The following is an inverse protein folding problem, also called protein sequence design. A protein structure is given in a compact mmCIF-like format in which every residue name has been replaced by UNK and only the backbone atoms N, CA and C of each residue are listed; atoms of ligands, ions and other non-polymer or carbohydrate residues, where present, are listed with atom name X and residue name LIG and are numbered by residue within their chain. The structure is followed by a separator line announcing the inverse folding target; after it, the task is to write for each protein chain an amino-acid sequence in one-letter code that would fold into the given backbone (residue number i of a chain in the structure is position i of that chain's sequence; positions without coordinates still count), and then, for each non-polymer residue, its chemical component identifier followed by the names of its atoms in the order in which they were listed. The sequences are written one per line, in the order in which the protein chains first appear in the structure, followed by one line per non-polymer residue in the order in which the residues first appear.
data_IF_666362512884
#
_entry.id   IF_666362512884
#
_cell.length_a   1.000
_cell.length_b   1.000
_cell.length_c   1.000
_cell.angle_alpha   90.00
_cell.angle_beta   90.00
_cell.angle_gamma   90.00
#
_symmetry.space_group_name_H-M   'P 1'
#
loop_
_entity.id
_entity.type
_entity.pdbx_description
1 polymer ?
#
# COMPACT_ATOMS: atom_id res chain seq x y z
N UNK A 1 -12.95 12.61 -9.36
CA UNK A 1 -12.92 13.15 -11.05
C UNK A 1 -14.21 14.09 -10.71
N UNK A 2 -14.00 15.22 -11.07
CA UNK A 2 -14.44 16.33 -12.11
C UNK A 2 -13.69 16.71 -12.95
N UNK A 3 -13.75 16.59 -14.16
CA UNK A 3 -12.72 17.19 -15.03
C UNK A 3 -13.38 18.44 -15.78
N UNK A 4 -12.60 19.53 -15.17
CA UNK A 4 -13.34 21.39 -15.66
C UNK A 4 -13.11 20.98 -16.93
N UNK A 5 -13.85 20.12 -17.68
CA UNK A 5 -13.36 20.56 -19.86
C UNK A 5 -13.94 22.28 -19.69
N UNK A 6 -12.73 22.73 -19.77
CA UNK A 6 -13.20 24.25 -20.73
C UNK A 6 -14.10 23.80 -21.88
N UNK A 7 -14.75 23.71 -22.65
CA UNK A 7 -15.57 23.39 -23.66
C UNK A 7 -15.21 25.24 -24.21
N UNK A 8 -14.46 25.16 -24.59
CA UNK A 8 -14.49 26.69 -25.46
C UNK A 8 -15.30 26.39 -27.02
N UNK A 9 -16.40 26.41 -26.91
CA UNK A 9 -16.95 25.90 -28.19
C UNK A 9 -16.78 26.60 -29.31
N UNK A 10 -15.91 27.22 -29.52
CA UNK A 10 -15.58 27.91 -30.73
C UNK A 10 -16.16 27.23 -32.17
N UNK A 11 -16.65 27.39 -32.20
CA UNK A 11 -17.92 26.84 -33.20
C UNK A 11 -17.90 27.30 -34.72
N UNK A 12 -16.71 27.03 -35.29
CA UNK A 12 -16.00 27.75 -36.65
C UNK A 12 -16.19 26.60 -37.70
N UNK A 13 -17.17 25.92 -37.59
CA UNK A 13 -17.37 24.44 -38.76
C UNK A 13 -17.47 25.05 -40.07
N UNK A 14 -16.95 25.62 -40.72
CA UNK A 14 -16.47 25.37 -42.06
C UNK A 14 -16.27 24.47 -42.77
N UNK A 15 -17.15 22.89 -42.58
CA UNK A 15 -16.89 21.88 -42.82
C UNK A 15 -17.58 21.61 -44.40
N UNK A 16 -17.38 22.57 -45.65
CA UNK A 16 -17.86 22.70 -46.75
C UNK A 16 -16.90 23.31 -47.62
N UNK A 17 -17.08 22.96 -48.70
CA UNK A 17 -16.43 22.87 -50.02
C UNK A 17 -17.27 24.03 -50.92
N UNK A 18 -17.38 25.14 -50.77
CA UNK A 18 -18.48 25.80 -51.05
C UNK A 18 -17.00 27.25 -51.37
N UNK A 19 -16.79 27.80 -52.76
CA UNK A 19 -15.40 28.38 -52.73
C UNK A 19 -16.41 30.30 -52.42
N UNK A 20 -16.49 30.29 -51.44
CA UNK A 20 -16.74 32.05 -51.22
C UNK A 20 -15.53 32.77 -51.53
N UNK A 21 -15.38 33.48 -52.06
CA UNK A 21 -14.49 34.59 -52.46
C UNK A 21 -13.81 35.69 -51.46
N UNK A 22 -13.21 35.21 -50.42
CA UNK A 22 -12.54 35.94 -49.34
C UNK A 22 -11.97 36.92 -49.93
N UNK A 23 -12.15 38.17 -49.00
CA UNK A 23 -10.98 39.21 -50.02
C UNK A 23 -9.86 39.29 -48.44
N UNK A 24 -9.01 39.95 -49.36
CA UNK A 24 -7.79 40.07 -48.73
C UNK A 24 -8.04 40.51 -47.20
N UNK A 25 -8.39 41.26 -46.49
CA UNK A 25 -8.69 41.38 -45.21
C UNK A 25 -9.33 40.01 -44.38
N UNK A 26 -10.07 39.62 -44.71
CA UNK A 26 -10.42 38.51 -44.66
C UNK A 26 -9.54 37.19 -44.51
N UNK A 27 -8.54 36.98 -45.29
CA UNK A 27 -8.23 36.02 -45.21
C UNK A 27 -6.70 36.33 -44.68
N UNK A 28 -6.02 38.03 -44.26
CA UNK A 28 -5.06 38.16 -43.13
C UNK A 28 -5.67 37.49 -42.33
N UNK A 29 -7.08 37.98 -41.59
CA UNK A 29 -7.80 37.87 -40.63
C UNK A 29 -7.64 35.94 -40.08
N UNK A 30 -7.79 35.27 -40.61
CA UNK A 30 -7.66 34.31 -40.80
C UNK A 30 -6.20 33.58 -40.74
N UNK A 31 -4.91 34.25 -41.05
CA UNK A 31 -3.94 33.87 -41.02
C UNK A 31 -3.47 33.84 -39.85
N UNK A 32 -4.03 35.50 -39.16
CA UNK A 32 -4.19 35.89 -37.85
C UNK A 32 -4.10 34.92 -36.62
N UNK A 33 -5.56 34.63 -36.88
CA UNK A 33 -6.06 33.65 -36.13
C UNK A 33 -5.59 32.53 -35.91
N UNK A 34 -5.00 31.43 -37.08
CA UNK A 34 -4.54 30.45 -37.28
C UNK A 34 -2.94 30.32 -36.08
N UNK A 35 -1.97 31.71 -36.15
CA UNK A 35 -0.91 32.15 -35.81
C UNK A 35 -1.39 32.19 -33.85
N UNK A 36 -2.88 32.63 -33.59
CA UNK A 36 -2.54 32.56 -32.81
C UNK A 36 -2.94 31.20 -31.76
N UNK A 37 -4.04 30.42 -32.55
CA UNK A 37 -4.10 28.95 -32.10
C UNK A 37 -2.84 28.29 -32.08
N UNK A 38 -1.90 28.24 -33.22
CA UNK A 38 -0.44 27.94 -33.21
C UNK A 38 0.43 28.11 -32.01
N UNK A 39 0.16 29.76 -31.80
CA UNK A 39 1.00 29.82 -29.82
C UNK A 39 0.58 28.99 -29.01
N UNK A 40 -0.74 29.31 -28.99
CA UNK A 40 -1.98 29.10 -27.61
C UNK A 40 -1.05 27.19 -27.48
N UNK A 41 -1.08 26.51 -29.18
CA UNK A 41 -1.39 24.79 -29.17
C UNK A 41 0.28 24.22 -28.66
N UNK A 42 1.23 25.47 -29.10
CA UNK A 42 3.00 25.00 -28.86
C UNK A 42 3.26 25.76 -27.18
N UNK A 43 2.39 26.56 -26.44
CA UNK A 43 2.18 26.67 -25.01
C UNK A 43 1.93 25.56 -24.91
N UNK A 44 0.75 24.66 -24.99
CA UNK A 44 -0.09 23.49 -24.40
C UNK A 44 1.01 22.53 -25.16
N UNK A 45 1.86 22.07 -25.45
CA UNK A 45 3.01 21.49 -25.86
C UNK A 45 3.69 21.38 -24.79
N UNK A 46 4.29 22.89 -24.52
CA UNK A 46 5.97 22.69 -23.27
C UNK A 46 4.95 22.56 -22.33
N UNK A 47 3.53 23.17 -21.52
CA UNK A 47 3.27 22.56 -20.47
C UNK A 47 3.01 21.26 -20.67
N UNK A 48 2.55 20.10 -21.08
CA UNK A 48 2.99 18.85 -21.44
C UNK A 48 3.94 17.96 -21.37
N UNK A 49 5.15 18.53 -22.40
CA UNK A 49 6.15 18.45 -21.83
C UNK A 49 6.60 18.28 -20.34
N UNK A 50 6.44 19.81 -19.88
CA UNK A 50 6.89 19.63 -18.53
C UNK A 50 5.85 18.55 -17.66
N UNK A 51 4.72 18.61 -17.53
CA UNK A 51 4.47 17.44 -16.93
C UNK A 51 4.62 16.42 -17.15
N UNK A 52 5.06 15.44 -18.30
CA UNK A 52 5.77 14.82 -18.84
C UNK A 52 7.21 14.26 -17.75
N UNK A 53 7.45 15.34 -18.02
CA UNK A 53 9.19 15.50 -17.01
C UNK A 53 9.26 15.05 -15.59
N UNK A 54 8.19 15.63 -14.88
CA UNK A 54 7.64 15.45 -13.55
C UNK A 54 7.17 14.45 -13.68
N UNK A 55 6.13 13.63 -14.73
CA UNK A 55 5.72 12.33 -14.24
C UNK A 55 6.95 11.47 -14.40
N UNK A 56 7.99 11.80 -15.10
CA UNK A 56 9.22 10.76 -15.48
C UNK A 56 9.65 10.80 -14.01
N UNK A 57 9.99 11.83 -13.49
CA UNK A 57 10.95 12.27 -12.16
C UNK A 57 10.09 11.65 -11.09
N UNK A 58 9.04 11.55 -10.90
CA UNK A 58 8.07 10.43 -10.10
C UNK A 58 7.88 9.26 -10.10
N UNK A 59 8.28 8.77 -11.66
CA UNK A 59 8.59 7.22 -12.11
C UNK A 59 9.49 6.62 -11.20
N UNK A 60 10.36 7.66 -11.45
CA UNK A 60 12.31 6.88 -10.36
C UNK A 60 11.94 7.26 -9.08
N UNK A 61 11.10 7.77 -8.70
CA UNK A 61 10.96 8.04 -6.93
C UNK A 61 9.51 6.83 -6.37
N UNK A 62 8.86 6.26 -7.44
CA UNK A 62 7.93 5.34 -7.02
C UNK A 62 8.27 4.20 -7.70
N UNK A 63 9.42 3.64 -8.24
CA UNK A 63 10.47 2.83 -8.48
C UNK A 63 11.33 2.30 -7.51
N UNK A 64 11.94 3.52 -6.81
CA UNK A 64 12.75 3.54 -5.64
C UNK A 64 11.77 2.79 -4.48
N UNK A 65 10.21 3.27 -4.58
CA UNK A 65 9.32 2.98 -3.13
C UNK A 65 9.31 1.39 -3.55
N UNK A 66 8.97 0.94 -4.45
CA UNK A 66 8.51 -0.16 -5.09
C UNK A 66 9.75 -1.65 -4.69
N UNK A 67 11.08 -1.16 -5.21
CA UNK A 67 12.41 -1.65 -4.22
C UNK A 67 12.40 -1.81 -2.73
N UNK A 68 12.20 -0.99 -2.05
CA UNK A 68 11.84 -1.20 -0.53
C UNK A 68 10.92 -1.85 -0.23
N UNK A 69 9.76 -1.99 -0.55
CA UNK A 69 8.26 -2.46 -0.90
C UNK A 69 8.77 -4.01 -1.37
N UNK A 70 9.73 -4.78 -2.07
CA UNK A 70 10.26 -5.86 -3.13
C UNK A 70 10.76 -6.54 -1.66
N UNK A 71 12.13 -5.09 -0.86
CA UNK A 71 13.03 -6.02 0.24
C UNK A 71 12.18 -6.28 1.27
N UNK A 72 11.13 -5.45 1.71
CA UNK A 72 9.98 -6.02 3.05
C UNK A 72 9.44 -7.07 2.62
N UNK A 73 8.65 -6.84 1.31
CA UNK A 73 8.16 -8.51 1.23
C UNK A 73 8.96 -9.94 1.01
N UNK A 74 10.24 -9.35 0.62
CA UNK A 74 11.34 -10.89 0.56
C UNK A 74 11.78 -10.95 2.49
N UNK A 75 11.83 -10.27 3.14
CA UNK A 75 11.80 -10.21 4.55
C UNK A 75 10.88 -10.42 5.42
N UNK A 76 9.47 -10.26 5.05
CA UNK A 76 8.86 -10.84 5.62
C UNK A 76 7.88 -12.31 5.13
N UNK A 77 8.69 -12.55 3.96
CA UNK A 77 8.79 -14.15 3.55
C UNK A 77 9.79 -14.83 3.76
N UNK A 78 10.93 -14.45 4.56
CA UNK A 78 12.16 -14.77 4.85
C UNK A 78 11.53 -15.12 6.50
N UNK A 79 11.34 -14.78 6.99
CA UNK A 79 10.65 -14.42 8.81
C UNK A 79 9.23 -15.69 8.78
N UNK A 80 8.26 -15.57 7.98
CA UNK A 80 7.30 -16.65 7.68
C UNK A 80 7.86 -17.78 7.24
N UNK A 81 8.81 -18.08 6.83
CA UNK A 81 9.16 -19.16 6.75
C UNK A 81 10.33 -19.94 7.87
N UNK A 82 10.95 -18.96 8.60
CA UNK A 82 11.68 -19.40 9.75
C UNK A 82 10.37 -19.84 11.19
N UNK A 83 9.29 -18.88 10.66
CA UNK A 83 8.38 -19.13 12.05
C UNK A 83 7.78 -19.89 11.82
N UNK A 84 7.29 -20.34 10.23
CA UNK A 84 6.77 -21.77 9.90
C UNK A 84 7.86 -22.81 10.37
N UNK A 85 8.78 -22.90 10.46
CA UNK A 85 9.36 -24.29 10.54
C UNK A 85 9.72 -23.96 12.41
N UNK A 86 10.03 -22.93 13.48
CA UNK A 86 9.43 -23.26 14.27
C UNK A 86 8.53 -23.84 14.99
N UNK A 87 7.41 -23.44 14.34
CA UNK A 87 5.74 -23.99 14.84
C UNK A 87 5.91 -25.42 14.08
N UNK A 88 6.22 -26.16 13.33
CA UNK A 88 6.53 -27.45 12.90
C UNK A 88 7.48 -27.94 14.27
N UNK A 89 8.37 -27.82 14.65
CA UNK A 89 9.44 -28.24 15.22
C UNK A 89 8.96 -28.03 17.09
N UNK A 90 8.50 -27.24 17.42
CA UNK A 90 7.82 -26.86 18.62
C UNK A 90 6.70 -28.14 19.13
N UNK A 91 5.52 -28.50 17.89
CA UNK A 91 4.68 -29.67 17.20
C UNK A 91 4.82 -30.75 17.48
N UNK A 92 6.37 -30.96 16.86
CA UNK A 92 6.88 -32.46 17.03
C UNK A 92 7.32 -32.66 18.28
N UNK A 93 8.14 -32.06 18.98
CA UNK A 93 8.21 -31.82 20.54
C UNK A 93 7.18 -31.70 21.13
N UNK A 94 6.00 -31.20 21.33
CA UNK A 94 5.26 -31.54 22.16
C UNK A 94 4.41 -33.08 21.52
N UNK A 95 4.12 -33.75 20.61
CA UNK A 95 3.37 -34.85 20.32
C UNK A 95 4.77 -35.70 20.85
N UNK A 96 6.59 -35.72 20.74
CA UNK A 96 6.87 -36.24 21.65
C UNK A 96 6.73 -36.39 23.33
N UNK A 97 6.72 -35.33 24.11
CA UNK A 97 5.92 -34.86 25.16
C UNK A 97 5.00 -35.46 26.05
N UNK A 98 3.90 -35.87 25.16
CA UNK A 98 2.62 -35.91 25.36
C UNK A 98 2.85 -38.00 25.12
N UNK A 99 3.54 -38.28 24.38
CA UNK A 99 3.75 -40.14 24.35
C UNK A 99 4.43 -40.69 25.39
N UNK A 100 5.90 -39.58 25.72
CA UNK A 100 6.39 -39.73 27.17
C UNK A 100 5.36 -39.72 28.68
N UNK A 101 4.80 -38.21 28.40
CA UNK A 101 3.99 -38.47 29.69
C UNK A 101 2.58 -39.46 30.22
N UNK A 102 2.12 -39.86 28.37
CA UNK A 102 0.96 -41.62 28.75
C UNK A 102 2.17 -42.75 28.68
N UNK A 103 3.29 -42.63 28.69
CA UNK A 103 4.08 -44.29 29.24
C UNK A 103 4.43 -43.50 30.68
N UNK A 104 4.76 -42.60 30.71
CA UNK A 104 4.85 -42.15 32.42
C UNK A 104 3.62 -42.11 33.34
N UNK A 105 2.05 -41.72 32.53
CA UNK A 105 1.18 -41.92 33.74
C UNK A 105 0.99 -43.42 33.87
N UNK A 106 1.27 -44.12 33.00
CA UNK A 106 0.77 -45.25 32.71
C UNK A 106 2.38 -46.23 33.80
N UNK A 107 3.13 -45.78 34.25
CA UNK A 107 4.03 -46.47 35.12
C UNK A 107 3.94 -46.08 36.76
N UNK A 108 3.07 -45.07 36.38
CA UNK A 108 2.49 -44.35 37.76
C UNK A 108 1.00 -45.08 38.22
N UNK A 109 0.03 -45.27 37.38
CA UNK A 109 -0.94 -46.44 37.52
C UNK A 109 -0.85 -47.90 37.74
N UNK A 110 0.40 -48.21 37.38
CA UNK A 110 0.83 -49.64 37.58
C UNK A 110 1.34 -49.83 39.19
N UNK A 111 2.13 -48.36 39.32
CA UNK A 111 2.62 -48.66 40.55
C UNK A 111 1.76 -48.42 41.86
N UNK A 112 0.41 -47.43 41.52
CA UNK A 112 -0.45 -46.81 42.24
C UNK A 112 -1.14 -48.30 42.74
N UNK A 113 -1.51 -49.25 41.57
CA UNK A 113 -1.88 -50.65 41.85
C UNK A 113 -1.29 -51.67 42.86
N UNK A 114 -0.08 -52.11 42.74
CA UNK A 114 0.68 -52.79 43.18
C UNK A 114 1.20 -51.84 44.70
N UNK A 115 0.94 -50.72 44.68
CA UNK A 115 1.37 -49.71 46.28
C UNK A 115 -0.35 -50.17 46.64
N UNK A 116 -1.65 -50.12 46.61
CA UNK A 116 -2.84 -49.77 47.02
C UNK A 116 -3.08 -51.20 47.66
N UNK A 117 -2.53 -52.44 46.53
CA UNK A 117 -2.74 -53.98 46.93
C UNK A 117 -2.38 -54.24 48.43
N UNK A 118 -0.73 -53.44 48.50
CA UNK A 118 0.14 -53.86 49.39
C UNK A 118 -0.04 -52.93 50.91
N UNK A 119 -0.45 -52.15 50.69
CA UNK A 119 -0.89 -51.17 51.70
C UNK A 119 -2.49 -51.72 52.64
N UNK A 120 -3.05 -52.19 51.63
CA UNK A 120 -4.36 -53.33 52.05
C UNK A 120 -4.42 -54.64 52.79
N UNK A 121 -3.03 -55.17 52.02
CA UNK A 121 -2.22 -56.23 52.57
C UNK A 121 -2.09 -56.10 54.25
N UNK A 122 -1.05 -54.88 54.74
CA UNK A 122 -0.14 -54.61 55.35
C UNK A 122 -1.25 -54.09 56.54
N UNK A 123 -2.49 -53.12 56.28
CA UNK A 123 -4.23 -52.88 56.62
C UNK A 123 -4.60 -54.39 57.64
N UNK A 124 -4.69 -55.44 56.51
CA UNK A 124 -5.78 -56.84 56.45
C UNK A 124 -4.51 -57.77 57.87
N UNK A 125 -3.10 -57.57 57.56
CA UNK A 125 -2.40 -58.34 58.45
C UNK A 125 -1.99 -58.14 59.65
N UNK A 126 -2.22 -56.68 60.50
CA UNK A 126 -2.49 -55.98 61.57
C UNK A 126 -1.36 -54.95 61.47
N UNK A 127 -0.98 -54.25 60.44
CA UNK A 127 0.00 -53.11 60.14
C UNK A 127 1.55 -53.50 61.06
N UNK A 128 2.56 -52.78 61.54
CA UNK A 128 3.71 -52.87 61.71
C UNK A 128 3.66 -53.78 62.79
N UNK A 129 2.84 -53.87 63.52
CA UNK A 129 3.24 -54.91 64.83
C UNK A 129 3.18 -56.56 64.43
N UNK A 130 2.58 -56.78 62.78
CA UNK A 130 3.07 -58.13 61.81
C UNK A 130 4.10 -58.13 61.79
N UNK A 131 5.02 -57.02 61.62
CA UNK A 131 6.80 -57.21 61.09
C UNK A 131 7.39 -57.98 62.37
N UNK A 132 7.00 -56.83 63.89
CA UNK A 132 7.47 -57.06 64.99
C UNK A 132 7.20 -58.35 65.20
N UNK A 133 5.85 -59.56 65.23
CA UNK A 133 5.73 -60.61 65.67
C UNK A 133 6.06 -61.63 64.61
N UNK A 134 6.54 -61.35 63.21
CA UNK A 134 7.42 -61.88 62.41
C UNK A 134 8.51 -62.33 62.61
N UNK A 135 9.10 -61.57 63.63
CA UNK A 135 10.77 -61.53 64.11
C UNK A 135 10.78 -62.15 64.97
N UNK A 136 9.76 -61.84 65.68
CA UNK A 136 9.86 -62.54 67.67
C UNK A 136 9.77 -63.99 67.38
N UNK A 137 8.67 -64.21 66.32
CA UNK A 137 8.72 -66.01 66.31
C UNK A 137 9.62 -66.77 65.90
N UNK A 138 10.58 -65.83 65.86
CA UNK A 138 12.01 -66.39 65.09
C UNK A 138 12.42 -68.00 66.16
N UNK A 139 12.49 -68.90 65.69
CA UNK A 139 13.11 -70.31 66.46
C UNK A 139 14.33 -70.25 66.52
N UNK A 140 15.21 -69.30 66.20
CA UNK A 140 16.68 -69.37 66.54
C UNK A 140 17.66 -67.47 66.14
N UNK A 141 19.07 -68.16 66.60
CA UNK A 141 19.28 -65.99 66.18
C UNK A 141 19.51 -66.26 64.81
N UNK A 142 19.46 -67.36 64.09
CA UNK A 142 19.63 -67.76 63.04
C UNK A 142 18.91 -67.11 61.84
N UNK A 143 17.68 -67.89 62.21
CA UNK A 143 16.17 -67.50 61.86
C UNK A 143 15.84 -65.79 61.93
N UNK A 144 15.99 -65.43 63.11
CA UNK A 144 15.97 -63.64 63.59
C UNK A 144 16.53 -63.28 62.59
N UNK A 145 18.08 -63.84 62.27
CA UNK A 145 18.98 -62.69 61.46
C UNK A 145 18.08 -62.98 59.79
N UNK A 146 17.84 -64.09 59.08
CA UNK A 146 17.36 -64.33 57.70
C UNK A 146 16.22 -63.68 58.19
N UNK A 147 15.26 -63.15 58.59
CA UNK A 147 13.58 -62.60 59.11
C UNK A 147 13.94 -61.35 58.73
N UNK A 148 15.22 -60.84 59.47
CA UNK A 148 15.20 -59.40 59.51
C UNK A 148 16.42 -58.96 58.65
N UNK A 149 16.83 -59.80 57.83
CA UNK A 149 17.62 -59.34 56.56
C UNK A 149 16.10 -59.14 55.44
N UNK A 150 15.21 -60.26 55.10
CA UNK A 150 14.52 -60.63 54.57
C UNK A 150 13.45 -59.31 54.12
N UNK A 151 12.95 -58.94 55.56
CA UNK A 151 12.08 -57.64 56.18
C UNK A 151 12.68 -56.37 55.65
N UNK A 152 14.28 -56.51 55.94
CA UNK A 152 14.62 -55.21 55.38
C UNK A 152 14.98 -54.94 53.90
N UNK A 153 15.02 -55.85 52.88
CA UNK A 153 14.90 -56.40 51.44
C UNK A 153 13.63 -55.67 51.44
N UNK A 154 12.71 -56.14 51.75
CA UNK A 154 11.20 -56.11 51.51
C UNK A 154 10.63 -54.30 52.02
N UNK A 155 11.18 -53.90 52.80
CA UNK A 155 10.63 -52.50 53.05
C UNK A 155 12.04 -51.64 52.49
N UNK A 156 13.04 -51.71 52.00
CA UNK A 156 13.97 -51.19 50.86
C UNK A 156 13.01 -50.92 49.43
N UNK A 157 12.66 -52.17 49.16
CA UNK A 157 11.76 -52.54 47.77
C UNK A 157 10.41 -50.99 47.96
N UNK A 158 9.91 -51.62 49.19
CA UNK A 158 9.02 -50.12 49.28
C UNK A 158 9.11 -49.30 48.85
N UNK A 159 9.97 -48.40 49.97
CA UNK A 159 10.61 -47.36 49.85
C UNK A 159 11.55 -46.79 48.58
N UNK A 160 11.80 -47.87 47.84
CA UNK A 160 12.30 -47.27 46.29
C UNK A 160 11.26 -47.28 45.24
N UNK A 161 9.74 -48.15 45.42
CA UNK A 161 8.76 -47.92 44.68
C UNK A 161 8.25 -46.69 45.25
N UNK A 162 8.24 -46.06 46.16
CA UNK A 162 7.45 -44.96 46.41
C UNK A 162 8.03 -43.69 46.34
N UNK A 163 9.97 -43.58 46.41
CA UNK A 163 10.69 -43.34 45.66
C UNK A 163 10.22 -42.51 44.58
N UNK A 164 10.09 -43.71 43.40
CA UNK A 164 10.32 -43.92 41.86
C UNK A 164 8.74 -43.52 41.37
N UNK A 165 8.15 -43.19 42.36
CA UNK A 165 6.36 -42.90 42.38
C UNK A 165 6.60 -41.41 42.52
N UNK A 166 7.02 -40.91 43.68
CA UNK A 166 7.06 -39.40 43.79
C UNK A 166 7.96 -38.72 42.98
N UNK A 167 8.76 -39.64 42.03
CA UNK A 167 9.92 -39.19 40.88
C UNK A 167 9.13 -38.99 39.80
N UNK A 168 7.97 -39.93 39.11
CA UNK A 168 7.79 -40.42 38.16
C UNK A 168 6.39 -38.79 37.98
N UNK A 169 5.67 -38.64 39.15
CA UNK A 169 4.75 -38.31 39.20
C UNK A 169 5.31 -36.56 39.54
N UNK A 170 6.41 -36.54 39.41
CA UNK A 170 7.42 -34.67 39.61
C UNK A 170 7.42 -34.49 38.12
N UNK A 171 7.68 -35.78 37.19
CA UNK A 171 8.26 -35.70 36.20
C UNK A 171 6.88 -35.36 35.37
N UNK A 172 5.93 -35.72 35.59
CA UNK A 172 4.83 -36.17 34.50
C UNK A 172 3.81 -34.32 35.18
N UNK A 173 4.16 -33.75 36.29
CA UNK A 173 3.63 -32.22 36.13
C UNK A 173 4.60 -31.81 35.82
N UNK A 174 5.94 -31.86 35.79
CA UNK A 174 7.16 -30.84 34.98
C UNK A 174 6.58 -30.88 33.53
N UNK A 175 6.36 -32.08 32.91
CA UNK A 175 6.61 -32.23 31.30
C UNK A 175 4.78 -31.68 31.26
N UNK A 176 3.94 -32.07 31.73
CA UNK A 176 2.45 -31.03 31.51
C UNK A 176 2.52 -29.34 31.39
N UNK A 177 3.44 -28.72 32.59
CA UNK A 177 3.60 -27.41 32.03
C UNK A 177 4.50 -26.92 31.14
N UNK A 178 5.24 -28.19 30.71
CA UNK A 178 6.24 -27.65 29.74
C UNK A 178 5.29 -27.78 28.24
N UNK A 179 4.44 -28.73 28.22
CA UNK A 179 3.74 -28.90 26.93
C UNK A 179 2.32 -27.99 27.03
N UNK A 180 2.01 -27.07 28.28
CA UNK A 180 0.85 -26.07 28.07
C UNK A 180 2.10 -25.07 27.55
N UNK A 181 3.06 -24.38 28.20
CA UNK A 181 4.29 -23.25 27.84
C UNK A 181 4.42 -23.40 26.28
N UNK A 182 4.42 -24.85 25.74
CA UNK A 182 4.52 -24.42 24.10
C UNK A 182 3.85 -24.44 23.57
N UNK A 183 2.52 -25.17 24.20
CA UNK A 183 0.89 -25.23 23.40
C UNK A 183 0.62 -23.32 23.05
N UNK A 184 0.96 -22.74 23.81
CA UNK A 184 0.97 -21.31 24.16
C UNK A 184 1.60 -20.63 23.54
N UNK A 185 2.78 -20.75 23.49
CA UNK A 185 4.79 -20.46 22.21
C UNK A 185 3.18 -20.40 21.21
N UNK A 186 3.38 -22.06 20.82
CA UNK A 186 2.36 -22.24 19.33
C UNK A 186 1.71 -21.23 18.81
N UNK A 187 0.65 -20.96 20.19
CA UNK A 187 -0.77 -20.09 19.78
C UNK A 187 -0.56 -18.94 18.98
N UNK A 188 0.96 -18.16 19.70
CA UNK A 188 1.04 -17.02 19.74
C UNK A 188 1.90 -16.96 18.31
N UNK A 189 2.81 -18.00 17.91
CA UNK A 189 3.61 -18.05 16.59
C UNK A 189 2.35 -18.30 15.30
N UNK A 190 1.55 -18.62 16.00
CA UNK A 190 0.39 -19.19 14.55
C UNK A 190 -0.96 -17.69 14.58
N UNK A 191 -0.55 -16.59 15.18
CA UNK A 191 -1.63 -15.61 15.26
C UNK A 191 -0.10 -14.34 14.82
N UNK A 192 0.67 -14.51 14.98
CA UNK A 192 2.38 -13.83 14.67
C UNK A 192 2.43 -14.15 12.93
N UNK A 193 2.05 -15.46 12.60
CA UNK A 193 2.07 -15.44 11.13
C UNK A 193 1.22 -15.60 10.32
N UNK A 194 0.19 -15.51 10.74
CA UNK A 194 -1.38 -14.67 10.17
C UNK A 194 -1.34 -13.29 9.79
N UNK A 195 -0.76 -12.47 11.00
CA UNK A 195 -0.30 -10.91 10.80
C UNK A 195 0.51 -10.85 9.54
N UNK A 196 1.67 -11.45 9.53
CA UNK A 196 2.52 -11.63 8.38
C UNK A 196 2.55 -11.79 7.41
N UNK A 197 1.50 -13.14 7.49
CA UNK A 197 0.63 -13.52 5.96
C UNK A 197 -0.33 -12.09 5.43
N UNK A 198 -0.67 -11.74 6.17
CA UNK A 198 -1.99 -10.43 5.81
C UNK A 198 -1.26 -9.00 5.55
N UNK A 199 -0.12 -8.76 6.34
CA UNK A 199 0.79 -7.87 5.70
C UNK A 199 1.52 -7.85 4.63
N UNK A 200 1.40 -8.75 4.18
CA UNK A 200 2.60 -8.97 3.02
C UNK A 200 1.74 -9.22 1.73
N UNK A 201 0.39 -9.92 1.94
CA UNK A 201 -0.33 -9.95 1.17
C UNK A 201 -0.96 -8.24 0.91
N UNK A 202 -1.28 -7.50 1.49
CA UNK A 202 -1.46 -6.28 1.46
C UNK A 202 -0.07 -5.48 0.71
N UNK A 203 1.44 -5.57 0.92
CA UNK A 203 2.30 -4.84 0.42
C UNK A 203 2.26 -5.55 -0.76
N UNK A 204 2.24 -6.93 -1.59
CA UNK A 204 2.28 -7.06 -2.71
C UNK A 204 1.04 -6.31 -3.44
N UNK A 205 -0.25 -5.92 -2.77
CA UNK A 205 -1.16 -6.03 -3.82
C UNK A 205 -0.76 -4.06 -3.64
N UNK A 206 0.14 -3.55 -2.82
CA UNK A 206 0.19 -1.98 -2.83
C UNK A 206 1.54 -1.82 -4.08
N UNK A 207 2.43 -2.91 -4.03
CA UNK A 207 3.35 -2.56 -5.65
C UNK A 207 2.44 -3.02 -6.84
N UNK A 208 1.46 -3.76 -7.23
CA UNK A 208 0.76 -4.01 -7.91
C UNK A 208 -0.14 -2.37 -8.46
N UNK A 209 -0.31 -1.76 -7.33
CA UNK A 209 -1.22 -0.69 -7.87
C UNK A 209 -0.78 0.23 -8.07
N UNK A 210 0.57 0.55 -7.35
CA UNK A 210 2.06 1.60 -7.75
C UNK A 210 2.20 1.20 -9.33
N UNK A 211 2.57 -0.09 -9.73
CA UNK A 211 2.79 -0.20 -10.84
C UNK A 211 1.57 0.07 -11.96
N UNK A 212 0.41 0.14 -12.21
CA UNK A 212 -0.71 -0.11 -12.70
C UNK A 212 -1.09 1.35 -12.93
N UNK A 213 -1.07 2.48 -12.03
CA UNK A 213 -1.03 3.71 -12.02
C UNK A 213 0.09 4.55 -12.17
N UNK A 214 0.92 4.20 -12.31
CA UNK A 214 2.74 4.53 -13.14
C UNK A 214 2.34 4.40 -14.44
N UNK A 215 1.84 2.89 -15.01
CA UNK A 215 1.67 2.92 -16.14
C UNK A 215 0.66 3.63 -17.28
N UNK A 216 -1.02 3.84 -16.35
CA UNK A 216 -1.71 4.61 -16.69
C UNK A 216 -1.25 6.01 -16.94
N UNK A 217 -0.57 6.52 -16.16
CA UNK A 217 0.07 8.00 -15.89
C UNK A 217 0.77 8.20 -17.24
N UNK A 218 1.73 7.45 -17.66
CA UNK A 218 2.57 7.32 -18.76
C UNK A 218 1.83 7.13 -19.77
N UNK A 219 0.92 6.26 -20.21
CA UNK A 219 0.17 5.88 -21.25
C UNK A 219 -0.94 7.32 -21.62
N UNK A 220 -1.74 7.74 -20.59
CA UNK A 220 -2.51 9.02 -20.94
C UNK A 220 -1.52 10.56 -21.38
N UNK A 221 -0.48 10.57 -20.64
CA UNK A 221 0.22 11.84 -21.03
C UNK A 221 0.65 11.68 -22.25
N UNK A 222 1.04 10.37 -23.11
CA UNK A 222 2.11 10.24 -23.94
C UNK A 222 0.84 10.35 -25.14
N UNK A 223 -0.49 10.18 -24.97
CA UNK A 223 -1.57 9.75 -25.95
C UNK A 223 -2.03 11.29 -26.12
N UNK A 224 -2.02 12.07 -25.02
CA UNK A 224 -2.21 13.67 -25.03
C UNK A 224 -1.18 14.38 -25.62
N UNK A 225 0.07 14.37 -25.62
CA UNK A 225 1.05 14.63 -26.26
C UNK A 225 1.51 14.46 -27.78
N UNK A 226 0.54 13.54 -28.40
CA UNK A 226 0.28 12.54 -29.44
C UNK A 226 -0.42 13.92 -30.07
N UNK A 227 -1.69 13.60 -29.49
CA UNK A 227 -2.95 14.79 -30.29
C UNK A 227 -2.66 16.53 -30.63
N UNK A 228 -1.69 16.89 -29.44
CA UNK A 228 -1.03 18.33 -29.30
C UNK A 228 -0.20 18.58 -30.63
N UNK A 229 0.33 17.62 -30.80
CA UNK A 229 1.42 17.29 -31.66
C UNK A 229 0.80 16.85 -34.02
N UNK A 230 -0.49 16.54 -33.42
CA UNK A 230 -1.38 16.22 -34.91
C UNK A 230 -1.99 17.57 -35.17
N UNK A 231 -2.32 18.68 -34.07
CA UNK A 231 -3.04 19.13 -34.09
C UNK A 231 -1.59 20.63 -34.82
N UNK A 232 -0.94 20.33 -33.68
CA UNK A 232 0.13 21.52 -34.29
C UNK A 232 0.85 21.62 -35.79
N UNK A 233 0.76 20.28 -36.52
CA UNK A 233 1.18 19.95 -37.78
C UNK A 233 -0.42 19.49 -38.72
N UNK A 234 -1.38 20.20 -37.94
CA UNK A 234 -2.80 20.49 -38.95
C UNK A 234 -2.63 22.06 -39.03
N UNK A 235 -2.71 22.64 -38.06
CA UNK A 235 -2.35 24.38 -38.17
C UNK A 235 -1.46 24.62 -38.86
N UNK A 236 -0.04 23.85 -38.86
CA UNK A 236 1.08 24.62 -40.31
C UNK A 236 0.66 23.99 -41.10
N UNK A 237 0.33 23.27 -41.73
CA UNK A 237 -0.83 22.98 -42.27
C UNK A 237 -1.52 24.13 -43.25
N UNK A 238 -2.28 24.40 -42.48
CA UNK A 238 -3.74 24.95 -42.73
C UNK A 238 -3.14 26.54 -42.96
N UNK A 239 -2.38 26.87 -42.08
CA UNK A 239 -1.56 28.60 -42.22
C UNK A 239 -0.68 28.39 -43.65
N UNK A 240 -0.32 27.03 -44.05
CA UNK A 240 0.99 27.43 -45.24
C UNK A 240 -0.17 27.58 -46.44
N UNK A 241 -1.29 26.60 -46.29
CA UNK A 241 -2.10 26.79 -47.64
C UNK A 241 -3.06 28.07 -47.33
N UNK A 242 -3.22 28.88 -46.43
CA UNK A 242 -3.96 30.19 -46.53
C UNK A 242 -2.99 31.30 -47.06
N UNK A 243 -1.76 30.96 -46.56
CA UNK A 243 -0.39 31.68 -46.86
C UNK A 243 -0.04 31.80 -48.60
N UNK A 244 -0.48 30.47 -49.04
CA UNK A 244 -0.38 30.12 -50.91
C UNK A 244 -1.65 30.72 -51.42
N UNK A 245 -2.80 30.68 -51.17
CA UNK A 245 -4.14 31.26 -51.02
C UNK A 245 -3.69 32.55 -51.04
N UNK A 246 -3.12 33.50 -50.60
CA UNK A 246 -3.05 35.38 -50.19
C UNK A 246 -1.99 35.20 -51.53
N UNK A 247 -0.79 34.72 -51.58
CA UNK A 247 0.00 35.01 -53.07
C UNK A 247 -0.62 34.74 -54.24
N UNK A 248 -1.33 34.19 -54.27
CA UNK A 248 -2.04 33.44 -55.61
C UNK A 248 -2.90 34.79 -55.85
N UNK A 249 -3.80 34.92 -55.09
CA UNK A 249 -4.29 36.26 -55.19
C UNK A 249 -3.54 37.78 -55.88
N UNK A 250 -2.86 37.87 -55.20
CA UNK A 250 -1.77 39.09 -55.60
C UNK A 250 -1.33 39.05 -56.77
N UNK A 251 -0.90 37.64 -57.46
CA UNK A 251 -0.73 37.36 -58.81
C UNK A 251 -1.88 37.79 -59.73
N UNK A 252 -3.11 37.87 -59.34
CA UNK A 252 -4.30 37.95 -59.81
C UNK A 252 -4.62 39.04 -60.17
N UNK A 253 -3.86 40.66 -59.66
CA UNK A 253 -4.40 41.60 -59.48
C UNK A 253 -3.06 42.95 -60.06
N UNK A 254 -2.43 42.06 -60.54
CA UNK A 254 -1.03 43.16 -61.76
C UNK A 254 -1.80 43.32 -63.23
N UNK A 255 -2.23 44.97 -63.29
CA UNK A 255 -2.55 44.86 -64.48
C UNK A 255 -1.72 44.89 -65.81
N UNK A 256 -2.50 44.25 -67.10
CA UNK A 256 -1.73 44.40 -68.41
C UNK A 256 -1.52 45.43 -69.03
N UNK A 257 -0.03 45.71 -69.30
CA UNK A 257 0.50 46.69 -70.08
C UNK A 257 2.20 46.81 -70.31
N UNK A 258 2.66 46.32 -71.27
CA UNK A 258 2.45 46.95 -72.55
C UNK A 258 3.08 46.35 -73.84
N UNK A 259 2.03 45.63 -74.85
CA UNK A 259 2.60 45.32 -76.07
C UNK A 259 3.29 46.20 -77.23
N UNK A 260 4.25 46.45 -77.65
CA UNK A 260 4.38 47.09 -78.38
C UNK A 260 6.42 46.78 -79.12
N UNK A 261 6.59 45.84 -79.50
CA UNK A 261 7.81 46.00 -80.86
C UNK A 261 8.77 46.45 -80.52
N UNK A 262 10.04 44.90 -80.70
CA UNK A 262 11.73 44.84 -81.45
C UNK A 262 12.36 45.99 -80.69
N UNK A 263 13.80 45.02 -80.61
CA UNK A 263 14.50 44.48 -81.94
C UNK A 263 15.38 43.45 -81.39
N UNK A 264 15.81 42.45 -82.15
CA UNK A 264 16.37 41.29 -82.09
C UNK A 264 17.96 41.68 -83.01
N UNK A 265 18.81 40.83 -82.92
CA UNK A 265 19.34 39.41 -82.75
C UNK A 265 20.85 39.09 -81.73
N UNK A 266 21.17 37.62 -81.70
CA UNK A 266 21.92 36.81 -81.88
C UNK A 266 23.68 37.29 -81.75
N UNK A 267 24.37 36.87 -81.71
CA UNK A 267 25.59 35.68 -80.82
C UNK A 267 26.01 35.73 -79.76
N UNK A 268 27.04 34.46 -79.00
CA UNK A 268 27.16 33.42 -79.53
C UNK A 268 27.65 32.14 -78.40
N UNK A 269 28.06 30.91 -78.11
CA UNK A 269 28.27 30.17 -77.50
C UNK A 269 30.07 29.69 -76.97
N UNK A 270 29.48 28.62 -75.83
CA UNK A 270 31.12 28.43 -75.45
C UNK A 270 31.39 28.79 -74.04
N UNK A 271 31.54 28.52 -72.86
CA UNK A 271 31.75 27.20 -72.66
C UNK A 271 33.48 27.25 -73.01
N UNK A 272 34.20 26.89 -71.85
CA UNK A 272 34.21 25.87 -70.55
C UNK A 272 35.47 26.44 -69.61
N UNK A 273 35.62 25.60 -68.47
CA UNK A 273 36.58 24.87 -67.69
C UNK A 273 37.16 25.65 -67.15
N UNK A 274 37.05 25.36 -65.73
CA UNK A 274 38.27 25.44 -64.64
C UNK A 274 39.21 26.40 -63.90
N UNK A 275 39.32 26.34 -62.58
CA UNK A 275 40.68 26.87 -61.99
C UNK A 275 40.01 26.12 -60.81
N UNK A 276 41.70 25.67 -59.92
CA UNK A 276 42.14 24.77 -59.23
C UNK A 276 42.98 25.39 -58.14
N UNK A 277 42.47 25.02 -56.62
CA UNK A 277 43.26 24.90 -55.24
C UNK A 277 43.16 25.97 -54.48
N UNK A 278 43.57 25.99 -53.73
CA UNK A 278 44.44 24.69 -52.49
C UNK A 278 44.80 24.87 -51.50
N UNK A 279 44.53 24.44 -50.20
CA UNK A 279 44.95 23.99 -48.88
C UNK A 279 44.69 25.34 -47.80
N UNK A 280 44.72 25.46 -46.72
CA UNK A 280 45.27 23.99 -46.01
C UNK A 280 43.56 24.07 -44.66
N UNK A 281 43.23 23.55 -43.72
CA UNK A 281 44.52 22.76 -42.76
C UNK A 281 44.77 23.66 -41.41
N UNK A 282 44.61 23.21 -40.18
CA UNK A 282 44.30 22.23 -39.05
C UNK A 282 43.85 22.92 -37.78
N UNK A 283 43.19 22.46 -36.67
CA UNK A 283 43.53 22.08 -35.54
C UNK A 283 44.18 22.87 -34.47
N UNK A 284 44.02 22.42 -33.22
CA UNK A 284 42.53 22.02 -32.32
C UNK A 284 42.94 22.06 -30.71
N UNK A 285 42.03 22.06 -30.09
CA UNK A 285 42.44 21.62 -28.60
C UNK A 285 42.79 22.52 -27.17
N UNK A 286 41.61 23.22 -26.91
CA UNK A 286 41.58 23.14 -25.16
C UNK A 286 42.66 23.17 -24.48
N UNK A 287 42.17 24.32 -23.39
CA UNK A 287 42.95 24.13 -21.55
C UNK A 287 42.42 25.05 -20.77
N UNK A 288 41.94 24.49 -19.77
CA UNK A 288 41.42 25.20 -18.46
C UNK A 288 42.49 26.09 -17.77
N UNK A 289 42.06 26.94 -16.43
CA UNK A 289 42.43 27.53 -15.50
C UNK A 289 41.29 28.13 -14.29
N UNK A 290 41.73 28.31 -13.14
CA UNK A 290 40.99 28.60 -12.19
C UNK A 290 41.65 29.44 -10.84
N UNK A 291 40.84 30.14 -9.73
CA UNK A 291 40.03 30.21 -9.13
C UNK A 291 40.03 31.30 -8.09
N UNK A 292 39.02 30.75 -6.80
CA UNK A 292 39.06 31.66 -5.67
C UNK A 292 38.13 32.93 -5.73
N UNK A 293 37.37 33.67 -4.75
CA UNK A 293 36.80 33.09 -3.36
C UNK A 293 36.03 34.46 -3.40
N UNK A 294 34.65 34.30 -2.11
CA UNK A 294 34.79 33.76 -0.65
C UNK A 294 33.12 33.44 -0.74
N UNK A 295 32.15 32.58 -0.25
CA UNK A 295 32.41 32.05 1.33
C UNK A 295 31.52 33.31 2.07
N UNK A 296 30.27 32.95 2.50
CA UNK A 296 29.79 33.72 3.67
C UNK A 296 28.53 32.85 4.12
N UNK A 297 28.18 32.54 5.74
CA UNK A 297 27.03 31.98 6.09
C UNK A 297 25.88 32.36 6.24
N UNK A 298 24.46 31.64 6.47
CA UNK A 298 23.40 31.82 7.03
C UNK A 298 22.91 30.24 7.21
N UNK A 299 22.16 29.90 8.71
CA UNK A 299 21.51 28.96 9.06
C UNK A 299 19.95 29.29 8.64
N UNK A 300 18.94 28.34 8.60
CA UNK A 300 18.04 28.65 9.17
C UNK A 300 17.67 26.79 8.47
N UNK A 301 16.73 26.20 9.45
CA UNK A 301 16.62 24.60 9.34
C UNK A 301 15.30 24.58 8.50
N UNK A 302 14.81 23.63 7.71
CA UNK A 302 13.59 23.50 7.03
C UNK A 302 13.52 21.99 7.37
N UNK A 303 12.12 21.26 7.64
CA UNK A 303 12.24 19.89 8.55
C UNK A 303 11.31 19.57 7.29
N UNK A 304 12.04 18.47 6.33
CA UNK A 304 11.53 17.39 5.33
C UNK A 304 9.83 16.99 6.07
N UNK A 305 9.24 17.22 5.34
CA UNK A 305 7.73 17.11 5.44
C UNK A 305 7.35 15.26 4.39
N UNK A 306 6.99 14.59 5.24
CA UNK A 306 6.92 13.09 4.74
C UNK A 306 5.43 13.50 3.45
N UNK A 307 5.90 13.69 2.42
CA UNK A 307 4.59 13.52 1.36
C UNK A 307 4.54 11.90 1.12
N UNK A 308 3.28 11.41 2.06
CA UNK A 308 2.83 10.06 1.79
C UNK A 308 1.85 10.38 0.44
N UNK A 309 2.02 9.60 -0.27
CA UNK A 309 1.13 9.24 -1.31
C UNK A 309 0.38 7.57 -1.50
N UNK A 310 -0.98 7.50 -1.57
CA UNK A 310 -1.13 6.30 -1.44
C UNK A 310 -1.77 6.25 -2.83
N UNK A 311 -1.48 4.62 -3.33
CA UNK A 311 -2.08 4.18 -4.55
C UNK A 311 -3.58 4.05 -4.91
N UNK A 312 -4.46 3.74 -5.73
CA UNK A 312 -5.50 3.67 -5.95
C UNK A 312 -5.38 1.69 -6.57
N UNK A 313 -6.94 1.35 -5.83
CA UNK A 313 -7.02 -0.49 -5.73
C UNK A 313 -8.28 -0.44 -6.42
N UNK A 314 -7.91 -1.54 -7.06
CA UNK A 314 -8.77 -2.33 -8.15
C UNK A 314 -9.03 -3.94 -7.51
N UNK A 315 -9.66 -4.56 -7.43
CA UNK A 315 -9.62 -6.69 -7.33
C UNK A 315 -10.79 -6.73 -8.31
N UNK A 316 -10.42 -7.52 -8.91
CA UNK A 316 -11.39 -8.44 -9.92
C UNK A 316 -11.01 -9.71 -9.69
N UNK A 317 -12.84 -10.75 -9.30
CA UNK A 317 -12.60 -11.87 -8.72
C UNK A 317 -14.56 -12.26 -8.68
N UNK A 318 -14.94 -12.19 -9.78
CA UNK A 318 -16.40 -11.49 -10.35
C UNK A 318 -17.29 -12.86 -9.75
N UNK A 319 -18.41 -12.48 -8.57
CA UNK A 319 -19.68 -12.56 -8.10
C UNK A 319 -20.15 -11.34 -7.30
N UNK A 320 -21.09 -11.11 -8.12
CA UNK A 320 -22.06 -10.06 -7.43
C UNK A 320 -21.56 -9.15 -7.20
N UNK A 321 -20.82 -7.97 -7.77
CA UNK A 321 -19.52 -7.10 -7.94
C UNK A 321 -20.23 -5.94 -8.05
N UNK A 322 -20.95 -5.09 -6.65
CA UNK A 322 -21.07 -3.67 -6.24
C UNK A 322 -20.64 -3.72 -5.29
N UNK A 323 -20.48 -4.25 -3.83
CA UNK A 323 -20.12 -3.49 -3.09
C UNK A 323 -18.50 -3.35 -3.07
N UNK A 324 -17.41 -3.91 -3.37
CA UNK A 324 -15.65 -4.13 -3.43
C UNK A 324 -15.73 -2.62 -4.22
N UNK A 325 -16.17 -2.34 -5.63
CA UNK A 325 -15.69 -1.56 -6.24
C UNK A 325 -16.32 -0.18 -6.01
N UNK A 326 -17.48 -0.17 -4.92
CA UNK A 326 -17.76 0.93 -4.43
C UNK A 326 -17.23 1.67 -2.91
N UNK A 327 -16.34 0.49 -2.32
CA UNK A 327 -15.34 0.55 -1.13
C UNK A 327 -14.25 1.38 -1.72
N UNK A 328 -13.73 0.46 -3.20
CA UNK A 328 -12.13 1.22 -3.95
C UNK A 328 -12.35 2.18 -4.10
N UNK A 329 -13.39 2.91 -5.11
CA UNK A 329 -13.90 4.43 -5.38
C UNK A 329 -13.63 5.35 -4.47
N UNK A 330 -14.56 4.75 -3.04
CA UNK A 330 -14.46 5.64 -1.73
C UNK A 330 -13.04 6.18 -1.43
N UNK A 331 -12.24 4.53 -1.38
CA UNK A 331 -10.64 4.86 -0.69
C UNK A 331 -10.08 6.03 -1.84
N UNK A 332 -10.13 5.84 -3.03
CA UNK A 332 -9.29 6.22 -4.07
C UNK A 332 -9.32 7.63 -4.24
N UNK A 333 -11.05 7.70 -3.94
CA UNK A 333 -11.44 9.27 -3.94
C UNK A 333 -10.62 10.25 -2.70
N UNK A 334 -10.89 9.59 -1.57
CA UNK A 334 -10.19 10.39 -0.40
C UNK A 334 -8.64 10.31 -0.48
N UNK A 335 -8.06 9.46 -0.87
CA UNK A 335 -6.71 9.14 -0.84
C UNK A 335 -5.78 10.22 -1.97
N UNK A 336 -6.67 10.53 -2.96
CA UNK A 336 -6.04 11.59 -3.98
C UNK A 336 -6.02 13.03 -2.81
N UNK A 337 -6.73 13.09 -1.79
CA UNK A 337 -6.09 14.50 -1.31
C UNK A 337 -5.32 14.19 -0.07
N UNK A 338 -4.12 13.40 -0.25
CA UNK A 338 -3.56 13.51 1.22
C UNK A 338 -2.30 14.70 0.43
N UNK A 339 -1.78 15.26 1.48
CA UNK A 339 -0.92 16.78 1.46
C UNK A 339 -1.67 17.49 0.46
N UNK A 340 -3.03 17.57 0.50
CA UNK A 340 -4.14 18.69 -0.36
C UNK A 340 -4.85 19.36 0.53
N UNK A 341 -5.38 18.84 1.66
CA UNK A 341 -5.73 19.21 2.52
C UNK A 341 -5.36 19.18 4.03
N UNK A 342 -6.28 20.09 4.57
CA UNK A 342 -5.53 20.45 6.03
C UNK A 342 -7.22 20.30 7.08
N UNK A 343 -6.74 20.00 8.40
CA UNK A 343 -8.14 20.11 9.04
C UNK A 343 -9.04 21.39 9.62
N UNK A 344 -10.26 21.27 9.77
CA UNK A 344 -11.44 22.75 10.20
C UNK A 344 -12.25 21.90 10.85
N UNK A 345 -12.27 21.75 11.89
CA UNK A 345 -13.74 21.17 12.76
C UNK A 345 -14.57 22.23 12.08
N UNK A 346 -16.15 20.98 11.79
CA UNK A 346 -17.14 22.03 10.68
C UNK A 346 -16.75 22.09 9.56
N UNK A 347 -15.67 21.77 8.70
CA UNK A 347 -15.22 21.51 7.34
C UNK A 347 -15.93 20.70 6.46
N UNK A 348 -15.80 20.50 5.12
CA UNK A 348 -16.22 19.68 4.42
C UNK A 348 -17.69 19.77 3.60
N UNK A 349 -18.72 20.86 4.82
CA UNK A 349 -19.83 20.73 4.72
C UNK A 349 -20.37 21.70 3.47
N UNK A 350 -19.08 22.70 2.80
CA UNK A 350 -19.96 24.01 2.12
C UNK A 350 -18.97 23.40 1.04
N UNK A 351 -19.63 23.97 -0.24
CA UNK A 351 -18.78 23.69 -1.78
C UNK A 351 -17.49 24.48 -1.65
N UNK A 352 -17.45 25.84 -0.55
CA UNK A 352 -15.91 26.05 -0.59
C UNK A 352 -15.01 25.36 0.57
N UNK A 353 -15.54 25.13 1.59
CA UNK A 353 -14.38 24.23 2.04
C UNK A 353 -13.98 22.96 1.29
N UNK A 354 -14.80 22.42 0.79
CA UNK A 354 -14.34 21.55 -0.31
C UNK A 354 -13.61 21.49 -1.37
N UNK A 355 -13.71 22.97 -1.85
CA UNK A 355 -12.85 23.57 -3.00
C UNK A 355 -11.37 23.93 -2.36
N UNK A 356 -11.41 24.91 -1.09
CA UNK A 356 -9.91 24.79 -0.77
C UNK A 356 -9.05 23.12 -0.01
N UNK A 357 -9.90 22.10 -0.01
CA UNK A 357 -9.22 21.26 0.68
C UNK A 357 -9.96 20.91 2.21
N UNK A 358 -10.27 21.97 2.52
CA UNK A 358 -10.65 21.80 4.35
C UNK A 358 -11.90 21.05 4.86
N UNK A 359 -11.46 20.17 5.97
CA UNK A 359 -12.55 19.11 5.94
C UNK A 359 -12.21 18.54 7.15
N UNK A 360 -13.15 17.65 8.27
CA UNK A 360 -13.00 17.35 9.54
C UNK A 360 -13.47 15.85 9.36
N UNK A 361 -13.11 14.70 9.94
CA UNK A 361 -12.56 13.64 10.05
C UNK A 361 -14.24 13.14 9.73
N UNK A 362 -15.63 13.64 9.84
CA UNK A 362 -16.80 12.91 9.61
C UNK A 362 -17.06 13.32 8.35
N UNK A 363 -16.83 14.77 7.98
CA UNK A 363 -17.26 14.95 6.62
C UNK A 363 -16.04 14.76 5.25
N UNK A 364 -14.87 14.44 5.79
CA UNK A 364 -14.20 13.53 4.81
C UNK A 364 -14.87 12.28 4.70
N UNK A 365 -14.92 11.45 5.44
CA UNK A 365 -15.46 9.78 5.76
C UNK A 365 -16.87 10.24 4.37
N UNK A 366 -17.68 11.10 4.81
CA UNK A 366 -18.61 11.76 4.35
C UNK A 366 -18.71 11.75 2.63
N UNK A 367 -17.63 12.39 2.41
CA UNK A 367 -17.58 13.18 1.00
C UNK A 367 -16.54 12.28 0.04
N UNK A 368 -15.68 11.07 0.98
CA UNK A 368 -15.41 10.10 0.48
C UNK A 368 -16.21 8.94 -0.15
N UNK A 369 -17.19 8.53 0.56
CA UNK A 369 -18.49 7.58 0.31
C UNK A 369 -19.40 8.31 -0.67
N UNK A 370 -19.53 9.71 -0.38
CA UNK A 370 -20.43 10.55 -1.63
C UNK A 370 -19.35 10.47 -3.17
N UNK A 371 -18.40 10.41 -3.19
CA UNK A 371 -17.82 10.12 -4.17
C UNK A 371 -17.94 8.88 -5.10
N UNK A 372 -18.62 7.62 -4.14
CA UNK A 372 -18.65 6.45 -4.20
C UNK A 372 -20.37 6.00 -4.55
N UNK A 373 -21.10 7.33 -4.40
CA UNK A 373 -22.55 7.09 -4.61
C UNK A 373 -23.17 6.34 -3.61
N UNK A 374 -22.65 6.46 -2.38
CA UNK A 374 -22.93 6.08 -0.96
C UNK A 374 -23.56 7.56 -0.33
N UNK A 375 -24.41 7.13 0.47
CA UNK A 375 -25.38 8.17 0.94
C UNK A 375 -25.04 7.80 2.87
N UNK A 376 -24.06 8.48 2.92
CA UNK A 376 -23.97 8.13 4.89
C UNK A 376 -24.89 9.71 5.42
N UNK A 377 -25.57 10.14 5.18
CA UNK A 377 -26.79 11.50 5.26
C UNK A 377 -26.65 12.27 4.46
N UNK A 378 -26.93 13.28 4.90
CA UNK A 378 -26.97 15.00 4.49
C UNK A 378 -25.68 15.72 4.81
N UNK A 379 -25.54 16.76 4.48
CA UNK A 379 -24.41 17.41 4.12
C UNK A 379 -24.23 17.96 6.35
N UNK A 380 -25.22 17.79 6.97
CA UNK A 380 -24.74 17.38 8.14
C UNK A 380 -24.08 16.69 8.93
N UNK A 381 -23.61 15.48 8.05
CA UNK A 381 -22.87 14.23 8.48
C UNK A 381 -21.86 14.23 9.48
N UNK A 382 -21.76 14.01 10.77
CA UNK A 382 -20.69 14.16 12.15
C UNK A 382 -20.51 12.83 12.07
N UNK A 383 -19.60 12.57 13.44
CA UNK A 383 -19.09 11.03 13.59
C UNK A 383 -19.87 10.64 14.97
N UNK A 384 -20.52 10.90 15.43
CA UNK A 384 -21.97 10.48 16.37
C UNK A 384 -23.13 9.46 15.70
N UNK A 385 -23.44 10.83 14.15
CA UNK A 385 -24.32 10.07 13.62
C UNK A 385 -23.86 8.42 12.18
N UNK A 386 -22.50 9.28 11.99
CA UNK A 386 -22.07 7.73 11.25
C UNK A 386 -21.70 6.81 12.26
N UNK A 387 -21.58 6.77 13.76
CA UNK A 387 -21.53 6.00 14.42
C UNK A 387 -22.55 5.08 14.42
N UNK A 388 -24.01 5.55 14.03
CA UNK A 388 -25.31 4.63 14.10
C UNK A 388 -25.52 4.23 12.72
N UNK A 389 -24.58 4.74 11.43
CA UNK A 389 -24.87 3.85 10.69
C UNK A 389 -25.03 2.05 10.41
N UNK A 390 -25.20 2.08 9.29
CA UNK A 390 -24.50 0.79 8.80
C UNK A 390 -24.88 -0.78 9.73
N UNK A 391 -24.40 -1.78 9.41
CA UNK A 391 -24.39 -3.13 10.02
C UNK A 391 -23.11 -2.98 11.42
N UNK A 392 -23.11 -3.18 12.38
CA UNK A 392 -22.33 -3.10 13.74
C UNK A 392 -21.46 -3.90 13.25
N UNK A 393 -20.04 -4.38 13.23
CA UNK A 393 -19.27 -5.74 13.00
C UNK A 393 -18.19 -5.76 14.18
N UNK A 394 -18.15 -6.92 14.75
CA UNK A 394 -17.05 -7.06 15.66
C UNK A 394 -15.63 -6.33 15.27
N UNK A 395 -14.60 -6.09 16.02
CA UNK A 395 -12.88 -5.43 15.46
C UNK A 395 -12.25 -6.46 14.82
N UNK A 396 -12.44 -7.97 15.20
CA UNK A 396 -11.78 -8.46 14.78
C UNK A 396 -12.54 -9.62 13.03
N UNK A 397 -13.10 -8.95 12.79
CA UNK A 397 -14.21 -9.14 11.71
C UNK A 397 -14.55 -7.56 10.42
N UNK A 398 -13.68 -6.46 11.06
CA UNK A 398 -13.50 -5.35 10.20
C UNK A 398 -12.84 -5.68 8.84
N UNK A 399 -13.44 -5.43 8.18
CA UNK A 399 -13.15 -5.42 6.50
C UNK A 399 -12.66 -3.94 5.87
N UNK A 400 -12.01 -3.59 5.14
CA UNK A 400 -11.83 -2.66 3.89
C UNK A 400 -12.66 -1.95 3.36
N UNK A 401 -13.15 -0.67 3.68
CA UNK A 401 -14.36 0.01 3.46
C UNK A 401 -15.02 0.27 5.10
N UNK A 402 -14.63 -0.63 6.29
CA UNK A 402 -15.52 -0.42 7.20
C UNK A 402 -15.25 0.75 8.00
N UNK A 403 -16.03 1.91 8.85
CA UNK A 403 -15.72 3.13 9.61
C UNK A 403 -15.49 2.43 11.18
N UNK A 404 -14.33 3.03 11.08
CA UNK A 404 -13.67 2.75 12.11
C UNK A 404 -13.38 3.29 13.30
N UNK A 405 -13.84 3.86 14.84
CA UNK A 405 -14.22 5.07 15.47
C UNK A 405 -13.17 5.13 16.15
N UNK A 406 -12.70 6.15 17.34
CA UNK A 406 -11.53 6.68 18.00
C UNK A 406 -12.74 7.52 19.53
N UNK A 407 -11.57 7.26 20.54
CA UNK A 407 -12.04 8.25 21.94
C UNK A 407 -10.91 9.17 21.39
N UNK A 408 -10.82 10.52 21.45
CA UNK A 408 -10.19 11.45 21.50
C UNK A 408 -10.42 12.24 22.07
N UNK A 409 -11.15 13.65 21.84
CA UNK A 409 -11.68 14.66 22.86
C UNK A 409 -12.76 13.96 23.65
N UNK A 410 -13.84 13.37 22.60
CA UNK A 410 -14.67 12.47 23.62
C UNK A 410 -15.22 11.54 22.86
N UNK A 411 -16.05 10.27 23.26
CA UNK A 411 -16.13 9.18 22.88
C UNK A 411 -16.91 9.31 21.41
N UNK A 412 -16.16 8.17 20.72
CA UNK A 412 -16.71 8.60 19.46
C UNK A 412 -16.64 10.04 18.61
N UNK A 413 -14.90 10.62 19.23
CA UNK A 413 -14.50 11.93 19.04
C UNK A 413 -13.61 12.37 17.38
N UNK A 414 -13.51 10.64 16.59
CA UNK A 414 -12.75 10.49 15.70
C UNK A 414 -13.40 9.36 14.76
N UNK A 415 -13.18 9.71 13.31
CA UNK A 415 -13.77 8.38 12.43
C UNK A 415 -12.65 8.44 11.57
N UNK A 416 -12.74 7.23 10.75
CA UNK A 416 -11.95 6.85 9.59
C UNK A 416 -12.41 5.63 8.21
N UNK A 417 -11.86 5.14 7.42
CA UNK A 417 -12.31 4.17 6.63
C UNK A 417 -10.92 3.38 6.91
N UNK A 418 -11.48 2.28 6.77
CA UNK A 418 -10.17 1.29 7.06
C UNK A 418 -9.84 0.66 6.14
N UNK A 419 -8.57 0.61 6.11
CA UNK A 419 -7.99 0.05 4.64
C UNK A 419 -7.50 -1.32 4.82
N UNK A 420 -7.25 -1.99 5.87
CA UNK A 420 -6.88 -3.23 5.88
C UNK A 420 -5.45 -3.16 6.67
N UNK A 421 -5.06 -4.12 7.33
CA UNK A 421 -3.20 -4.03 7.35
C UNK A 421 -3.28 -3.18 8.96
N UNK A 422 -4.40 -3.25 9.75
CA UNK A 422 -4.55 -1.92 11.05
C UNK A 422 -4.36 -0.50 10.22
N UNK A 423 -4.54 -0.69 9.44
CA UNK A 423 -4.68 1.17 8.77
C UNK A 423 -5.83 1.92 8.32
N UNK A 424 -5.82 2.91 8.64
CA UNK A 424 -6.98 3.31 8.22
C UNK A 424 -6.65 4.85 7.15
N UNK A 425 -7.65 4.98 6.76
CA UNK A 425 -7.96 6.45 6.27
C UNK A 425 -8.77 7.67 6.49
N UNK A 426 -8.32 8.97 6.80
CA UNK A 426 -9.06 9.38 7.68
C UNK A 426 -8.37 11.15 7.23
N UNK A 427 -9.04 12.13 8.19
CA UNK A 427 -8.75 13.46 8.41
C UNK A 427 -8.53 13.96 9.32
N UNK A 428 -7.10 14.56 9.79
CA UNK A 428 -7.01 14.82 11.23
C UNK A 428 -5.65 16.24 11.76
N UNK A 429 -6.43 16.68 12.61
CA UNK A 429 -5.19 18.21 12.96
C UNK A 429 -3.91 18.26 12.47
N UNK A 430 -3.33 17.24 12.41
CA UNK A 430 -1.25 17.10 12.24
C UNK A 430 -1.44 17.01 10.47
N UNK A 431 -1.93 16.44 9.94
CA UNK A 431 -1.63 16.52 8.60
C UNK A 431 -2.79 16.30 7.26
N UNK A 432 -4.22 16.94 7.57
CA UNK A 432 -5.23 16.74 6.63
C UNK A 432 -5.74 15.33 6.11
N UNK A 433 -6.08 15.18 5.83
CA UNK A 433 -6.63 13.92 5.17
C UNK A 433 -5.24 13.12 5.16
N UNK A 434 -5.12 11.77 5.73
CA UNK A 434 -3.77 10.96 5.90
C UNK A 434 -4.13 9.27 5.66
N UNK A 435 -3.24 8.77 5.85
CA UNK A 435 -3.32 7.47 6.34
C UNK A 435 -2.56 7.04 7.42
N UNK A 436 -3.29 6.41 8.87
CA UNK A 436 -2.97 6.39 9.69
C UNK A 436 -2.59 5.01 10.75
N UNK A 437 -2.25 4.49 11.42
CA UNK A 437 -1.44 3.04 12.12
C UNK A 437 -2.86 3.10 13.00
N UNK A 438 -3.74 1.97 13.42
CA UNK A 438 -4.37 1.42 14.62
C UNK A 438 -3.80 0.32 15.57
N UNK A 439 -2.73 -0.35 14.76
CA UNK A 439 -2.15 -1.21 15.76
C UNK A 439 -0.71 -1.11 16.33
N UNK A 440 -0.54 0.71 16.67
CA UNK A 440 0.46 0.95 17.48
C UNK A 440 0.14 2.22 17.40
N UNK A 441 1.00 3.14 18.70
CA UNK A 441 0.92 4.81 18.65
C UNK A 441 -0.57 5.10 19.51
N UNK A 442 -0.69 6.35 19.29
CA UNK A 442 -1.97 7.14 19.90
C UNK A 442 -3.02 6.61 19.13
N UNK A 443 -3.49 6.30 18.28
CA UNK A 443 -4.30 5.61 17.80
C UNK A 443 -5.20 4.55 17.52
N UNK A 444 -3.97 3.07 18.62
CA UNK A 444 -4.16 2.07 18.84
C UNK A 444 -4.37 2.43 20.83
N UNK A 445 -4.38 3.26 20.96
CA UNK A 445 -5.06 3.63 22.34
C UNK A 445 -6.17 4.34 22.41
N UNK A 446 -6.79 5.06 21.31
CA UNK A 446 -7.53 5.48 20.71
C UNK A 446 -8.61 5.16 20.57
N UNK A 447 -8.58 3.82 19.78
CA UNK A 447 -9.40 2.88 18.82
C UNK A 447 -10.40 2.03 20.44
N UNK A 448 -11.44 1.81 19.64
CA UNK A 448 -12.62 1.98 21.09
C UNK A 448 -13.32 0.71 20.75
N UNK A 449 -13.03 -0.05 19.45
CA UNK A 449 -13.69 -1.35 19.03
C UNK A 449 -14.92 -1.23 18.39
N UNK A 450 -15.29 0.49 18.19
CA UNK A 450 -16.82 0.46 17.26
C UNK A 450 -16.76 0.33 15.84
N UNK A 451 -17.17 -0.88 15.09
CA UNK A 451 -16.85 -0.66 13.75
C UNK A 451 -17.98 -0.75 12.71
N UNK A 452 -17.92 -0.41 11.83
CA UNK A 452 -19.71 0.04 11.43
C UNK A 452 -19.33 -0.09 9.40
N UNK A 453 -19.82 -0.92 9.14
CA UNK A 453 -20.25 -1.49 7.63
C UNK A 453 -21.38 -1.00 6.92
N UNK A 454 -20.81 0.05 6.18
CA UNK A 454 -21.58 1.11 5.40
C UNK A 454 -22.10 0.47 4.04
N UNK A 455 -21.59 -0.62 3.90
CA UNK A 455 -21.49 -0.95 2.45
C UNK A 455 -21.58 -2.41 2.47
N UNK A 456 -22.27 -3.35 2.19
CA UNK A 456 -22.54 -4.67 1.83
C UNK A 456 -22.51 -5.42 0.90
#
# INVERSE_FOLDING_TARGET
MNRKFLSLTAAAVIAGSAFVPLSKANAETAVKSIQNEESAVKESISGKQNEIAKIAENAKQLQSDMEKISAKIRQTNQKISEKTQEVSETKDEVASLNEKMKETQKRIEERNNVLARRARDIQQKGGADSYLNVLLESSSLSDFVSRAQALTTFVQADRAILKAQEKDNKTLNTAKAEVEKKLQKVQSDLAELEELKEANKYQLADQKSLEAALKEQKQAAAAELAKLKDKEASLNAQEKAALAELESKETETAPSATAAKSSAPQESKQDDSASTGTSTGRDDSNGETAAHTQKEKTKSGSRAKHVARVPSFSDDGSASNNGSGTVEKAISAGSALIGHTSYKMGGGRTKSDIANGLFDCSSFVHWAYAQAGVNLGGSGANTDTLAGLGQAVSASHMKRGDLVFFNTYKYNGHVGIYLGGGKFLDCNSSDGVSIDTMSSGYWKQCFNGVVRRVVK
#
